data_IF_534911872602
#
_entry.id   IF_534911872602
#
_cell.length_a   1.000
_cell.length_b   1.000
_cell.length_c   1.000
_cell.angle_alpha   90.00
_cell.angle_beta   90.00
_cell.angle_gamma   90.00
#
_symmetry.space_group_name_H-M   'P 1'
#
loop_
_entity.id
_entity.type
_entity.pdbx_description
1 polymer ?
#
# COMPACT_ATOMS: atom_id res chain seq x y z
N UNK A 1 11.81 0.00 5.32
CA UNK A 1 12.55 -0.47 6.62
C UNK A 1 13.46 -0.30 7.38
N UNK A 2 14.38 -1.05 6.90
CA UNK A 2 16.12 -1.03 6.86
C UNK A 2 16.58 0.51 6.81
N UNK A 3 15.96 1.11 6.01
CA UNK A 3 16.31 2.36 5.59
C UNK A 3 15.79 3.41 6.85
N UNK A 4 15.10 3.20 6.85
CA UNK A 4 14.15 4.34 8.16
C UNK A 4 15.13 3.86 9.86
N UNK A 5 14.99 2.71 9.33
CA UNK A 5 15.90 2.10 11.24
C UNK A 5 17.70 2.94 11.12
N UNK A 6 17.96 3.08 9.92
CA UNK A 6 19.26 3.26 9.38
C UNK A 6 19.42 4.58 9.77
N UNK A 7 18.20 5.58 10.20
CA UNK A 7 17.86 7.29 10.20
C UNK A 7 17.71 7.82 9.24
N UNK A 8 17.66 6.87 7.93
CA UNK A 8 16.90 7.85 6.49
C UNK A 8 15.64 8.87 6.51
N UNK A 9 15.42 9.79 6.51
CA UNK A 9 14.42 10.69 6.50
C UNK A 9 14.26 10.94 4.88
N UNK A 10 12.77 11.00 4.43
CA UNK A 10 12.61 11.66 3.09
C UNK A 10 11.76 12.73 3.76
N UNK A 11 11.35 14.03 2.78
CA UNK A 11 10.04 14.56 3.03
C UNK A 11 9.00 13.73 2.07
N UNK A 12 7.87 14.81 2.92
CA UNK A 12 6.46 14.21 2.58
C UNK A 12 6.32 12.67 2.26
N UNK A 13 6.30 12.07 3.27
CA UNK A 13 6.61 10.11 3.92
C UNK A 13 4.85 10.07 3.37
N UNK A 14 4.22 10.78 4.35
CA UNK A 14 2.90 10.80 4.68
C UNK A 14 2.12 11.19 3.80
N UNK A 15 2.32 12.40 2.92
CA UNK A 15 1.82 12.46 1.24
C UNK A 15 1.81 11.67 0.57
N UNK A 16 3.11 10.87 0.40
CA UNK A 16 3.28 9.78 -0.46
C UNK A 16 2.79 8.37 0.49
N UNK A 17 2.62 7.87 1.33
CA UNK A 17 1.54 7.07 2.03
C UNK A 17 0.22 7.46 1.00
N UNK A 18 -0.91 8.57 1.57
CA UNK A 18 -1.98 8.78 1.18
C UNK A 18 -2.12 9.06 -0.42
N UNK A 19 -1.19 9.06 -0.76
CA UNK A 19 -0.98 8.96 -2.48
C UNK A 19 -0.73 7.53 -2.81
N UNK A 20 -0.19 7.19 -2.42
CA UNK A 20 -0.51 5.56 -2.81
C UNK A 20 -2.03 4.63 -2.22
N UNK A 21 -2.56 5.07 -1.48
CA UNK A 21 -3.88 4.35 -1.26
C UNK A 21 -5.00 5.36 -2.41
N UNK A 22 -5.09 6.53 -2.84
CA UNK A 22 -5.35 7.28 -4.21
C UNK A 22 -5.39 6.66 -5.34
N UNK A 23 -3.97 6.30 -5.82
CA UNK A 23 -3.30 5.43 -7.04
C UNK A 23 -3.92 4.31 -7.32
N UNK A 24 -3.63 3.24 -5.93
CA UNK A 24 -4.05 2.14 -6.18
C UNK A 24 -5.68 1.69 -6.37
N UNK A 25 -5.87 2.88 -5.65
CA UNK A 25 -7.66 2.98 -5.40
C UNK A 25 -8.17 2.89 -6.70
N UNK A 26 -7.73 4.22 -7.21
CA UNK A 26 -8.16 4.70 -8.86
C UNK A 26 -7.55 3.34 -9.96
N UNK A 27 -6.51 2.78 -9.94
CA UNK A 27 -6.38 1.49 -10.33
C UNK A 27 -7.39 0.35 -10.00
N UNK A 28 -7.63 -0.15 -9.21
CA UNK A 28 -8.62 -0.95 -8.70
C UNK A 28 -10.40 -0.54 -8.91
N UNK A 29 -10.51 0.65 -8.97
CA UNK A 29 -11.57 1.40 -9.63
C UNK A 29 -11.99 1.34 -10.99
N UNK A 30 -10.45 1.78 -11.45
CA UNK A 30 -11.11 1.46 -13.04
C UNK A 30 -10.59 0.37 -14.16
N UNK A 31 -10.33 -0.51 -12.68
CA UNK A 31 -9.40 -1.67 -13.43
C UNK A 31 -8.63 -1.79 -14.57
N UNK A 32 -7.92 -0.39 -15.23
CA UNK A 32 -7.26 -0.44 -15.86
C UNK A 32 -5.46 -1.65 -16.04
N UNK A 33 -5.40 -2.19 -16.81
CA UNK A 33 -4.15 -2.89 -16.81
C UNK A 33 -2.65 -1.93 -16.95
N UNK A 34 -1.83 -1.91 -16.11
CA UNK A 34 -0.67 -1.58 -16.27
C UNK A 34 0.28 -3.04 -16.56
N UNK A 35 1.08 -2.56 -17.53
CA UNK A 35 2.35 -4.00 -17.78
C UNK A 35 2.89 -3.85 -16.26
N UNK A 36 3.46 -5.29 -15.92
CA UNK A 36 4.10 -5.75 -14.81
C UNK A 36 5.26 -5.07 -14.14
N UNK A 37 5.77 -4.53 -14.92
CA UNK A 37 7.10 -3.79 -14.66
C UNK A 37 6.63 -2.47 -14.01
N UNK A 38 5.55 -1.55 -14.71
CA UNK A 38 4.96 -0.48 -14.53
C UNK A 38 4.57 -0.68 -13.10
N UNK A 39 3.83 -1.59 -13.04
CA UNK A 39 2.93 -2.04 -11.66
C UNK A 39 3.91 -2.21 -10.62
N UNK A 40 4.89 -2.75 -10.45
CA UNK A 40 5.94 -3.47 -9.99
C UNK A 40 7.00 -1.89 -9.50
N UNK A 41 6.82 -0.83 -10.47
CA UNK A 41 8.03 -0.20 -10.20
C UNK A 41 7.45 1.31 -9.74
N UNK A 42 5.68 1.30 -9.49
CA UNK A 42 4.92 2.30 -9.26
C UNK A 42 4.45 1.44 -7.27
N UNK A 43 4.25 0.29 -7.25
CA UNK A 43 4.21 -0.27 -6.03
C UNK A 43 5.43 -0.01 -5.36
N UNK A 44 6.93 -0.27 -5.98
CA UNK A 44 8.21 0.18 -5.22
C UNK A 44 8.13 0.97 -4.99
N UNK A 45 7.99 2.12 -5.41
CA UNK A 45 8.40 3.62 -5.01
C UNK A 45 6.88 3.59 -4.03
N UNK A 46 5.92 3.84 -3.96
CA UNK A 46 5.30 3.25 -2.57
C UNK A 46 5.75 2.86 -1.40
N UNK A 47 6.37 1.76 -1.47
CA UNK A 47 7.13 0.67 -0.72
C UNK A 47 8.12 1.45 0.28
N UNK A 48 9.04 2.58 -0.64
CA UNK A 48 10.07 3.19 0.41
C UNK A 48 9.36 3.71 1.06
N UNK A 49 8.52 4.92 0.91
CA UNK A 49 8.16 5.77 1.69
C UNK A 49 7.21 4.62 3.01
N UNK A 50 6.50 3.46 2.72
CA UNK A 50 5.89 2.80 3.79
C UNK A 50 7.49 2.70 4.77
N UNK A 51 8.31 1.99 3.96
CA UNK A 51 9.48 1.33 4.55
C UNK A 51 10.16 2.29 5.71
N UNK A 52 10.13 3.60 4.77
CA UNK A 52 10.83 4.59 5.86
C UNK A 52 9.83 5.03 7.03
N UNK A 53 8.75 5.33 6.67
CA UNK A 53 7.78 5.40 8.37
C UNK A 53 7.49 4.22 9.22
N UNK A 54 7.96 2.89 8.82
CA UNK A 54 7.33 1.78 9.77
C UNK A 54 9.29 1.99 10.13
N UNK A 55 9.94 2.01 9.25
CA UNK A 55 11.84 1.76 9.87
C UNK A 55 11.85 2.89 11.10
N UNK A 56 10.92 3.62 11.28
CA UNK A 56 10.87 5.32 11.98
C UNK A 56 10.71 4.61 13.29
N UNK A 57 9.09 4.16 13.22
CA UNK A 57 8.97 3.33 14.31
C UNK A 57 9.03 2.63 15.38
N UNK A 58 9.86 1.89 14.66
CA UNK A 58 10.66 0.88 14.63
C UNK A 58 11.95 0.79 15.37
N UNK A 59 12.55 1.95 14.93
CA UNK A 59 13.98 2.56 16.09
C UNK A 59 13.63 2.94 17.25
N UNK A 60 12.85 3.35 17.53
CA UNK A 60 12.28 3.92 19.27
C UNK A 60 11.44 2.71 19.89
N UNK A 61 11.31 1.33 19.03
CA UNK A 61 10.71 0.19 20.07
C UNK A 61 11.94 -1.45 19.57
N UNK A 62 11.76 -1.93 20.62
CA UNK A 62 12.76 -2.85 20.62
C UNK A 62 11.98 -4.15 19.81
N UNK A 63 12.63 -4.84 19.37
CA UNK A 63 11.84 -6.51 18.61
C UNK A 63 11.76 -5.94 17.46
N UNK A 64 12.75 -4.92 16.27
CA UNK A 64 12.18 -4.72 14.87
C UNK A 64 12.67 -6.17 14.09
N UNK A 65 13.10 -7.05 14.22
CA UNK A 65 13.48 -8.25 13.58
C UNK A 65 11.62 -8.61 13.49
N UNK A 66 11.65 -9.66 15.04
CA UNK A 66 10.11 -9.99 14.76
C UNK A 66 9.06 -9.44 14.24
N UNK A 67 9.13 -7.96 14.04
CA UNK A 67 7.94 -6.84 14.17
C UNK A 67 8.24 -6.90 12.29
N UNK A 68 9.34 -7.14 11.79
CA UNK A 68 9.76 -6.89 10.09
C UNK A 68 9.32 -8.34 9.32
N UNK A 69 9.54 -9.40 10.31
CA UNK A 69 8.77 -10.63 9.68
C UNK A 69 7.52 -11.06 10.14
N UNK A 70 6.55 -10.27 10.90
CA UNK A 70 5.57 -10.32 10.99
C UNK A 70 4.69 -9.71 9.90
N UNK A 71 5.45 -8.30 9.72
CA UNK A 71 5.28 -7.67 8.61
C UNK A 71 5.34 -8.49 6.79
N UNK A 72 6.23 -9.46 6.51
CA UNK A 72 6.16 -10.20 5.83
C UNK A 72 5.37 -11.22 5.54
N UNK A 73 4.94 -11.99 7.29
CA UNK A 73 4.12 -13.14 6.58
C UNK A 73 2.66 -11.92 6.31
N UNK A 74 2.25 -10.68 7.06
CA UNK A 74 0.43 -10.36 6.79
C UNK A 74 1.26 -9.92 5.50
N UNK A 75 1.97 -9.58 5.06
CA UNK A 75 1.91 -8.79 3.52
C UNK A 75 1.68 -10.17 2.81
N UNK A 76 2.15 -11.07 2.97
CA UNK A 76 2.14 -12.44 1.77
C UNK A 76 0.81 -12.98 1.82
N UNK A 77 0.26 -13.00 3.28
CA UNK A 77 -1.01 -13.34 3.52
C UNK A 77 -2.27 -12.70 2.61
N UNK A 78 -2.31 -11.19 3.02
CA UNK A 78 -2.96 -10.32 2.51
C UNK A 78 -2.76 -10.71 0.51
N UNK A 79 -1.90 -10.79 0.33
CA UNK A 79 -1.49 -10.73 -0.57
C UNK A 79 -2.10 -11.91 -1.68
N UNK A 80 -1.79 -13.10 -0.73
CA UNK A 80 -3.02 -14.33 -1.42
C UNK A 80 -4.51 -14.13 -0.96
N UNK A 81 -4.71 -13.45 -0.60
CA UNK A 81 -5.82 -13.67 -0.03
C UNK A 81 -7.16 -12.69 -0.79
N UNK A 82 -6.06 -11.24 -1.18
CA UNK A 82 -6.38 -10.32 -2.43
C UNK A 82 -6.32 -11.03 -3.63
N UNK A 83 -5.02 -11.49 -3.84
CA UNK A 83 -5.51 -12.99 -5.35
C UNK A 83 -6.70 -13.71 -5.73
N UNK A 84 -6.58 -14.23 -4.11
CA UNK A 84 -7.70 -15.37 -4.28
C UNK A 84 -9.28 -14.76 -4.13
N UNK A 85 -9.65 -13.06 -3.81
CA UNK A 85 -10.45 -12.67 -3.82
C UNK A 85 -10.85 -11.80 -5.45
N UNK A 86 -9.98 -11.41 -5.50
CA UNK A 86 -9.59 -11.07 -7.35
C UNK A 86 -10.16 -12.08 -8.15
N UNK A 87 -9.53 -13.52 -7.95
CA UNK A 87 -9.96 -14.23 -8.79
C UNK A 87 -11.48 -15.15 -8.75
N UNK A 88 -12.31 -14.98 -7.11
CA UNK A 88 -13.36 -15.45 -7.45
C UNK A 88 -14.30 -14.33 -7.71
N UNK A 89 -13.96 -12.68 -7.24
CA UNK A 89 -14.58 -11.82 -8.22
C UNK A 89 -14.99 -11.18 -9.71
N UNK A 90 -14.21 -11.96 -10.75
CA UNK A 90 -13.67 -11.54 -12.16
C UNK A 90 -14.66 -12.06 -13.05
N UNK A 91 -15.21 -12.88 -12.39
CA UNK A 91 -16.33 -14.09 -12.71
C UNK A 91 -18.14 -13.59 -12.03
N UNK A 92 -17.92 -13.41 -10.76
CA UNK A 92 -18.99 -12.89 -9.69
C UNK A 92 -19.41 -12.04 -10.00
N UNK A 93 -18.60 -10.55 -9.66
CA UNK A 93 -18.97 -9.07 -9.19
C UNK A 93 -18.38 -7.86 -10.17
N UNK A 94 -18.02 -7.63 -11.69
CA UNK A 94 -17.21 -6.42 -11.23
C UNK A 94 -17.60 -5.29 -11.04
N UNK A 95 -18.52 -5.16 -9.71
CA UNK A 95 -18.76 -3.78 -9.27
C UNK A 95 -18.02 -3.79 -8.06
N UNK A 96 -18.80 -5.08 -7.13
CA UNK A 96 -17.75 -4.93 -6.07
C UNK A 96 -15.90 -4.34 -5.70
N UNK A 97 -15.24 -5.06 -6.93
CA UNK A 97 -14.10 -4.54 -6.73
C UNK A 97 -13.67 -3.25 -7.17
N UNK A 98 -14.31 -2.78 -7.94
CA UNK A 98 -14.62 -1.03 -8.52
C UNK A 98 -14.85 0.01 -7.03
N UNK A 99 -16.45 -0.57 -6.37
CA UNK A 99 -16.58 0.75 -5.01
C UNK A 99 -15.70 0.01 -3.87
N UNK A 100 -15.08 -0.53 -4.00
CA UNK A 100 -13.88 -1.21 -2.88
C UNK A 100 -12.58 -0.20 -3.34
N UNK A 101 -12.39 -0.48 -4.51
CA UNK A 101 -11.11 0.31 -4.79
C UNK A 101 -11.43 2.15 -5.12
N UNK A 102 -12.71 2.82 -5.33
CA UNK A 102 -13.27 3.98 -5.03
C UNK A 102 -13.43 4.51 -3.55
N UNK A 103 -13.37 3.30 -2.39
CA UNK A 103 -13.62 4.12 -1.50
C UNK A 103 -12.35 4.26 -0.73
N UNK A 104 -11.21 3.17 -1.07
CA UNK A 104 -9.64 3.21 -0.85
C UNK A 104 -9.27 4.60 -1.75
N UNK A 105 -9.41 5.06 -2.87
CA UNK A 105 -8.97 6.29 -3.38
C UNK A 105 -10.14 7.41 -3.07
N UNK A 106 -11.20 7.69 -2.61
CA UNK A 106 -11.40 9.01 -1.60
C UNK A 106 -10.75 9.50 -0.27
N UNK A 107 -10.75 8.06 0.39
CA UNK A 107 -10.12 7.49 1.62
C UNK A 107 -8.49 8.70 1.63
N UNK A 108 -7.91 8.12 0.03
CA UNK A 108 -6.18 8.55 -0.24
C UNK A 108 -6.45 10.14 -0.39
N UNK A 109 -7.71 10.19 -0.98
CA UNK A 109 -7.72 11.88 -1.73
C UNK A 109 -8.44 12.88 -0.32
N UNK A 110 -9.28 12.09 0.80
CA UNK A 110 -8.96 12.83 2.14
C UNK A 110 -7.94 13.34 2.61
N UNK A 111 -7.23 12.25 3.23
CA UNK A 111 -5.92 12.19 3.79
C UNK A 111 -4.93 13.23 3.00
N UNK A 112 -4.94 13.47 1.58
CA UNK A 112 -4.00 14.51 1.20
C UNK A 112 -4.77 15.80 1.07
N UNK A 113 -5.88 15.96 0.97
CA UNK A 113 -6.88 17.22 1.64
C UNK A 113 -6.71 17.31 2.89
N UNK A 114 -6.35 16.77 3.99
CA UNK A 114 -6.52 17.04 5.27
C UNK A 114 -8.26 17.04 6.31
N UNK A 115 -8.85 16.33 5.28
CA UNK A 115 -10.11 16.24 5.56
C UNK A 115 -10.39 14.79 6.70
N UNK A 116 -9.92 14.39 6.60
CA UNK A 116 -9.50 12.73 7.51
C UNK A 116 -7.77 13.15 8.10
#
# INVERSE_FOLDING_TARGET
>A
ALAGLAGLSLPAVEPMIAASLLVLGLLVATQRRLPATAAAALVGLFAVFHGIAHGRELADHGGAVATLAGMLLATVGLHAAGIGLGLALRHANRWLPRIAGAAVGLLGLALLGGVA
#
